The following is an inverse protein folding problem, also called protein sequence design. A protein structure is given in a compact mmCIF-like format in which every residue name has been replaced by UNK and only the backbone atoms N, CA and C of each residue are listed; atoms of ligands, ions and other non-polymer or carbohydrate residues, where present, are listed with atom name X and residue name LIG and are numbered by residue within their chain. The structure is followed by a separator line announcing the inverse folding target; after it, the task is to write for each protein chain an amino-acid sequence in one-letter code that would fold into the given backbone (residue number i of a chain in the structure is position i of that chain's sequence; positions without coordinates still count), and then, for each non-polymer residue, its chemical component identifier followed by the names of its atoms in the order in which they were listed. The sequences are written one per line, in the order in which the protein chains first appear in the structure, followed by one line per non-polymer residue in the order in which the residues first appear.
data_IF_102330054855
#
_entry.id   IF_102330054855
#
_cell.length_a   1.000
_cell.length_b   1.000
_cell.length_c   1.000
_cell.angle_alpha   90.00
_cell.angle_beta   90.00
_cell.angle_gamma   90.00
#
_symmetry.space_group_name_H-M   'P 1'
#
loop_
_entity.id
_entity.type
_entity.pdbx_description
1 polymer ?
#
# COMPACT_ATOMS: atom_id res chain seq x y z
N UNK A 1 -0.64 -9.18 -11.01
CA UNK A 1 -0.95 -8.24 -12.28
C UNK A 1 -1.48 -9.25 -13.36
N UNK A 2 -0.98 -8.19 -14.78
CA UNK A 2 -1.34 -8.52 -15.96
C UNK A 2 -1.02 -10.28 -16.52
N UNK A 3 0.13 -10.78 -16.06
CA UNK A 3 0.66 -12.12 -16.08
C UNK A 3 -0.51 -13.09 -15.63
N UNK A 4 -1.48 -12.96 -14.48
CA UNK A 4 -2.10 -13.74 -14.32
C UNK A 4 -3.31 -14.00 -15.22
N UNK A 5 -3.50 -12.83 -16.16
CA UNK A 5 -4.67 -12.75 -17.06
C UNK A 5 -4.40 -13.19 -18.75
N UNK A 6 -2.96 -13.22 -18.80
CA UNK A 6 -2.79 -13.66 -19.99
C UNK A 6 -2.20 -15.30 -20.06
N UNK A 7 -2.32 -16.09 -21.14
CA UNK A 7 -2.03 -17.33 -21.35
C UNK A 7 -0.86 -17.06 -21.82
N UNK A 8 0.20 -18.48 -21.48
CA UNK A 8 1.50 -18.59 -21.44
C UNK A 8 2.32 -18.60 -22.38
N UNK A 9 1.73 -18.21 -24.03
CA UNK A 9 2.12 -17.81 -25.02
C UNK A 9 1.81 -16.40 -25.63
N UNK A 10 1.37 -15.81 -24.82
CA UNK A 10 1.52 -14.14 -24.56
C UNK A 10 1.77 -13.59 -24.22
N UNK A 11 2.54 -12.48 -24.74
CA UNK A 11 3.50 -11.53 -24.21
C UNK A 11 2.88 -10.20 -23.25
N UNK A 12 3.24 -10.17 -22.45
CA UNK A 12 3.36 -8.86 -21.45
C UNK A 12 3.43 -7.35 -22.35
N UNK A 13 2.39 -6.22 -23.00
CA UNK A 13 2.45 -5.46 -23.61
C UNK A 13 3.87 -4.26 -23.12
N UNK A 14 3.96 -4.31 -22.01
CA UNK A 14 5.55 -3.19 -21.56
C UNK A 14 6.72 -4.02 -21.53
N UNK A 15 6.58 -5.64 -20.92
CA UNK A 15 7.42 -6.33 -20.83
C UNK A 15 7.77 -7.73 -21.90
N UNK A 16 8.10 -7.25 -23.36
CA UNK A 16 7.78 -8.29 -24.27
C UNK A 16 8.49 -9.90 -23.85
N UNK A 17 9.71 -9.74 -23.16
CA UNK A 17 10.41 -10.93 -22.38
C UNK A 17 9.43 -11.51 -21.14
N UNK A 18 8.55 -10.94 -21.00
CA UNK A 18 7.97 -11.53 -20.15
C UNK A 18 6.18 -11.83 -20.63
N UNK A 19 5.99 -13.76 -20.08
CA UNK A 19 5.13 -14.33 -21.25
C UNK A 19 4.16 -14.49 -19.55
N UNK A 20 2.59 -14.26 -20.47
CA UNK A 20 1.36 -14.66 -19.26
C UNK A 20 1.83 -16.48 -18.50
N UNK A 21 1.05 -16.47 -17.71
CA UNK A 21 1.14 -17.91 -16.44
C UNK A 21 -0.22 -18.72 -16.62
N UNK A 22 -1.09 -18.59 -17.75
CA UNK A 22 -2.19 -19.20 -17.75
C UNK A 22 -2.35 -20.59 -18.71
N UNK A 23 -2.05 -21.62 -18.23
CA UNK A 23 -2.00 -22.93 -18.56
C UNK A 23 -3.47 -23.43 -19.33
N UNK A 24 -4.15 -22.51 -19.22
CA UNK A 24 -5.88 -23.26 -19.93
C UNK A 24 -5.79 -22.25 -21.35
N UNK A 25 -5.08 -21.67 -21.90
CA UNK A 25 -4.70 -21.46 -22.64
C UNK A 25 -6.55 -19.85 -23.42
N UNK A 26 -6.49 -19.29 -21.96
CA UNK A 26 -7.47 -18.24 -21.91
C UNK A 26 -6.50 -16.70 -21.46
N UNK A 27 -7.08 -15.91 -22.46
CA UNK A 27 -6.82 -14.67 -22.30
C UNK A 27 -8.08 -14.02 -21.66
N UNK A 28 -7.74 -13.39 -20.22
CA UNK A 28 -8.93 -13.28 -19.67
C UNK A 28 -9.60 -11.58 -19.60
N UNK A 29 -8.13 -10.51 -20.35
CA UNK A 29 -8.79 -9.62 -20.26
C UNK A 29 -9.52 -9.34 -22.25
N UNK A 30 -8.94 -10.39 -23.09
CA UNK A 30 -9.56 -10.37 -24.29
C UNK A 30 -11.38 -10.40 -24.14
N UNK A 31 -11.98 -11.88 -23.18
CA UNK A 31 -12.69 -11.79 -22.64
C UNK A 31 -13.60 -10.75 -22.45
N UNK A 32 -13.07 -10.06 -21.37
CA UNK A 32 -13.48 -9.24 -20.72
C UNK A 32 -13.82 -8.05 -21.48
N UNK A 33 -13.27 -8.30 -22.65
CA UNK A 33 -13.54 -6.62 -23.28
C UNK A 33 -14.67 -7.00 -24.34
N UNK A 34 -14.55 -8.14 -24.86
CA UNK A 34 -15.13 -8.64 -25.63
C UNK A 34 -16.78 -8.87 -25.06
N UNK A 35 -16.83 -8.88 -23.88
CA UNK A 35 -17.54 -9.27 -23.05
C UNK A 35 -19.24 -8.27 -22.67
N UNK A 36 -19.08 -6.87 -23.15
CA UNK A 36 -19.57 -5.99 -23.03
C UNK A 36 -19.03 -4.60 -23.89
N UNK A 37 -19.65 -3.83 -24.68
CA UNK A 37 -19.27 -2.98 -25.22
C UNK A 37 -18.71 -1.79 -24.30
N UNK A 38 -19.50 -1.31 -23.57
CA UNK A 38 -19.25 -0.14 -22.11
C UNK A 38 -17.79 -0.63 -21.57
N UNK A 39 -17.20 -1.64 -21.51
CA UNK A 39 -15.84 -2.34 -20.70
C UNK A 39 -14.48 -1.78 -21.50
N UNK A 40 -13.65 -1.23 -21.10
CA UNK A 40 -12.22 -0.63 -20.93
C UNK A 40 -11.37 -1.36 -20.45
N UNK A 41 -10.23 -1.67 -20.96
CA UNK A 41 -8.94 -2.04 -20.36
C UNK A 41 -7.83 -1.30 -20.66
N UNK A 42 -6.98 -1.19 -19.68
CA UNK A 42 -6.13 0.14 -19.46
C UNK A 42 -4.67 -0.48 -18.77
N UNK A 43 -3.81 -0.03 -18.93
CA UNK A 43 -2.56 -1.26 -18.76
C UNK A 43 -1.18 -0.07 -18.67
N UNK A 44 -1.19 1.26 -18.71
CA UNK A 44 -0.43 2.15 -18.46
C UNK A 44 -1.27 3.48 -18.31
N UNK A 45 -0.36 4.71 -18.00
CA UNK A 45 -0.86 5.95 -17.15
C UNK A 45 -1.56 6.82 -18.53
N UNK A 46 -1.02 6.61 -19.51
CA UNK A 46 -1.78 7.55 -20.77
C UNK A 46 -3.02 6.66 -21.62
N UNK A 47 -3.14 5.15 -21.26
CA UNK A 47 -4.60 4.80 -20.99
C UNK A 47 -5.20 5.47 -20.29
N UNK A 48 -5.22 5.26 -19.16
CA UNK A 48 -5.72 5.62 -17.74
C UNK A 48 -5.93 7.29 -18.11
N UNK A 49 -5.23 7.96 -18.01
CA UNK A 49 -5.66 9.46 -18.38
C UNK A 49 -6.77 9.64 -19.76
N UNK A 50 -6.84 8.69 -20.82
CA UNK A 50 -7.74 8.79 -21.81
C UNK A 50 -9.21 7.99 -21.64
N UNK A 51 -9.10 7.40 -20.48
CA UNK A 51 -10.53 7.01 -20.39
C UNK A 51 -11.85 7.92 -19.95
N UNK A 52 -12.64 7.85 -20.89
CA UNK A 52 -13.88 9.00 -20.76
C UNK A 52 -14.40 8.64 -19.35
N UNK A 53 -14.72 9.95 -18.94
CA UNK A 53 -15.40 10.19 -17.59
C UNK A 53 -16.65 9.52 -17.32
N UNK A 54 -17.21 8.99 -18.26
CA UNK A 54 -18.26 8.41 -18.01
C UNK A 54 -18.38 6.58 -19.10
N UNK A 55 -17.36 6.19 -18.81
CA UNK A 55 -17.21 5.08 -19.08
C UNK A 55 -17.61 3.87 -18.38
N UNK A 56 -18.15 2.57 -18.63
CA UNK A 56 -19.01 1.68 -18.14
C UNK A 56 -17.58 0.73 -17.47
N UNK A 57 -17.89 -0.36 -17.28
CA UNK A 57 -16.54 -1.42 -16.37
C UNK A 57 -15.22 -1.33 -16.67
N UNK A 58 -14.30 -0.81 -15.84
CA UNK A 58 -12.90 -0.47 -16.06
C UNK A 58 -12.01 -2.03 -15.48
N UNK A 59 -10.83 -2.57 -16.30
CA UNK A 59 -10.13 -3.24 -15.57
C UNK A 59 -8.82 -2.55 -15.77
N UNK A 60 -7.92 -1.97 -14.72
CA UNK A 60 -6.64 -1.17 -14.95
C UNK A 60 -5.08 -2.39 -14.72
N UNK A 61 -4.49 -2.82 -15.24
CA UNK A 61 -3.88 -3.45 -15.19
C UNK A 61 -1.95 -3.50 -15.42
N UNK A 62 -1.40 -2.58 -14.36
CA UNK A 62 -0.46 -1.31 -15.02
C UNK A 62 0.94 -2.33 -14.63
N UNK A 63 1.51 -3.58 -14.42
CA UNK A 63 2.08 -4.40 -14.00
C UNK A 63 1.88 -5.95 -14.30
N UNK A 64 2.85 -6.47 -14.65
CA UNK A 64 3.08 -7.79 -15.00
C UNK A 64 2.47 -8.28 -14.02
N UNK A 65 3.13 -8.13 -12.42
CA UNK A 65 2.70 -9.00 -11.29
C UNK A 65 1.94 -7.38 -10.41
N UNK A 66 2.99 -6.68 -9.40
CA UNK A 66 2.99 -5.65 -7.91
C UNK A 66 2.95 -4.15 -8.95
N UNK A 67 2.00 -3.05 -8.93
CA UNK A 67 2.77 -2.02 -8.83
C UNK A 67 3.78 -1.54 -8.18
N UNK A 68 4.17 -0.74 -8.95
CA UNK A 68 6.09 -0.31 -8.28
C UNK A 68 5.81 0.57 -7.05
N UNK A 69 6.66 0.36 -5.97
CA UNK A 69 6.86 1.22 -4.84
C UNK A 69 6.81 2.63 -5.30
N UNK A 70 5.88 3.54 -4.25
CA UNK A 70 5.54 4.86 -5.11
C UNK A 70 6.50 5.65 -5.44
N UNK A 71 7.74 5.74 -4.13
CA UNK A 71 8.82 6.41 -4.41
C UNK A 71 9.40 6.03 -5.96
N UNK A 72 9.84 4.99 -6.57
CA UNK A 72 9.91 4.31 -7.85
C UNK A 72 9.08 4.18 -8.97
N UNK A 73 7.88 4.84 -8.28
CA UNK A 73 6.54 4.61 -9.65
C UNK A 73 7.24 5.45 -11.15
N UNK A 74 7.90 6.80 -10.44
CA UNK A 74 8.49 8.04 -11.39
C UNK A 74 9.39 7.44 -12.86
N UNK A 75 9.37 6.07 -12.70
CA UNK A 75 10.86 5.33 -13.16
C UNK A 75 9.96 4.43 -14.11
N UNK A 76 8.98 4.37 -13.94
CA UNK A 76 7.90 3.37 -14.87
C UNK A 76 8.55 4.15 -16.37
N UNK A 77 8.56 3.40 -17.66
CA UNK A 77 8.60 3.77 -18.24
C UNK A 77 7.63 3.73 -19.22
N UNK A 78 6.48 3.43 -19.13
CA UNK A 78 5.01 3.00 -19.50
C UNK A 78 3.53 4.25 -18.69
N UNK A 79 4.61 4.19 -17.29
CA UNK A 79 3.36 4.83 -16.15
C UNK A 79 2.00 4.33 -15.60
N UNK A 80 1.91 4.48 -14.44
CA UNK A 80 0.95 3.97 -13.95
C UNK A 80 0.37 4.80 -12.93
N UNK A 81 -0.72 4.62 -12.48
CA UNK A 81 -1.44 5.63 -11.55
C UNK A 81 -1.06 5.51 -10.24
N UNK A 82 -1.43 6.97 -9.69
CA UNK A 82 -1.24 6.66 -8.03
C UNK A 82 -2.21 6.22 -7.41
N UNK A 83 -2.12 5.52 -5.78
CA UNK A 83 -3.24 4.87 -5.55
C UNK A 83 -4.08 6.22 -5.13
N UNK A 84 -3.57 7.93 -5.11
CA UNK A 84 -4.92 8.70 -5.09
C UNK A 84 -5.47 9.06 -6.18
N UNK A 85 -5.05 9.21 -7.22
CA UNK A 85 -5.50 8.86 -8.87
C UNK A 85 -6.53 7.73 -8.60
N UNK A 86 -6.11 6.67 -8.83
CA UNK A 86 -7.23 5.58 -8.71
C UNK A 86 -8.39 5.78 -7.90
N UNK A 87 -7.87 6.06 -6.41
CA UNK A 87 -8.96 6.64 -5.66
C UNK A 87 -9.92 8.00 -6.13
N UNK A 88 -9.24 8.76 -6.49
CA UNK A 88 -10.04 9.95 -6.89
C UNK A 88 -11.31 9.20 -8.06
N UNK A 89 -10.44 8.70 -9.38
CA UNK A 89 -11.05 7.83 -10.62
C UNK A 89 -12.34 6.83 -10.01
N UNK A 90 -12.21 6.44 -9.01
CA UNK A 90 -13.14 5.07 -8.82
C UNK A 90 -14.68 5.88 -7.73
N UNK A 91 -13.82 6.78 -6.84
CA UNK A 91 -15.13 7.51 -5.93
C UNK A 91 -15.98 8.58 -7.30
N UNK A 92 -15.33 9.25 -8.21
CA UNK A 92 -16.03 9.95 -9.61
C UNK A 92 -17.02 9.07 -10.12
N UNK A 93 -16.85 8.48 -10.53
CA UNK A 93 -17.04 6.68 -11.07
C UNK A 93 -18.33 6.19 -10.39
N UNK A 94 -18.09 5.83 -8.88
CA UNK A 94 -19.02 4.50 -8.57
C UNK A 94 -19.89 6.01 -7.78
N UNK A 95 -20.13 7.15 -6.95
CA UNK A 95 -20.91 7.99 -6.42
C UNK A 95 -21.89 7.89 -7.74
N UNK A 96 -21.59 7.99 -9.15
CA UNK A 96 -23.42 8.47 -9.91
C UNK A 96 -23.89 7.25 -9.36
N UNK A 97 -23.90 5.64 -9.26
CA UNK A 97 -25.07 4.77 -8.75
C UNK A 97 -25.88 5.74 -7.22
N UNK A 98 -27.47 5.20 -8.00
CA UNK A 98 -28.03 6.46 -6.55
C UNK A 98 -28.51 5.34 -5.49
N UNK A 99 -28.22 3.93 -5.82
CA UNK A 99 -27.92 3.09 -5.15
C UNK A 99 -26.62 2.99 -3.94
N UNK A 100 -25.88 4.12 -3.84
CA UNK A 100 -24.77 4.01 -3.38
C UNK A 100 -23.78 2.69 -3.73
N UNK A 101 -22.54 2.88 -3.32
CA UNK A 101 -21.09 1.89 -3.87
C UNK A 101 -20.55 1.30 -2.29
N UNK A 102 -19.82 -0.01 -2.49
CA UNK A 102 -18.21 -0.27 -1.95
C UNK A 102 -17.42 0.09 -2.82
N UNK A 103 -16.32 0.60 -2.07
CA UNK A 103 -15.05 0.53 -2.51
C UNK A 103 -14.21 0.08 -1.58
N UNK A 104 -13.45 -0.50 -1.78
CA UNK A 104 -11.71 -1.24 -1.53
C UNK A 104 -10.82 -0.98 -2.06
N UNK A 105 -10.14 -0.12 -1.27
CA UNK A 105 -8.28 0.59 -1.68
C UNK A 105 -7.43 -0.45 -0.70
N UNK A 106 -6.62 -0.55 -1.84
CA UNK A 106 -5.45 -1.57 -1.01
C UNK A 106 -4.41 -1.14 -1.50
N UNK A 107 -3.43 -0.81 0.03
CA UNK A 107 -1.73 -0.07 -0.38
C UNK A 107 -0.76 -1.51 -0.07
N UNK A 108 -0.96 -2.18 -1.23
CA UNK A 108 -0.02 -3.92 -1.03
C UNK A 108 1.40 -3.55 -0.37
N UNK A 109 2.10 -2.20 -1.51
CA UNK A 109 3.54 -2.00 -1.16
C UNK A 109 4.16 -2.08 0.27
N UNK A 110 2.92 -1.32 1.18
CA UNK A 110 3.14 -1.76 2.66
C UNK A 110 4.17 -2.36 3.00
N UNK A 111 3.11 -3.72 3.00
CA UNK A 111 3.83 -4.75 3.50
C UNK A 111 4.74 -5.51 2.44
N UNK A 112 5.06 -5.32 1.26
CA UNK A 112 6.11 -5.97 0.14
C UNK A 112 7.41 -5.30 1.12
N UNK A 113 7.44 -3.76 1.22
CA UNK A 113 8.59 -3.28 1.88
C UNK A 113 9.30 -3.35 3.02
N UNK A 114 7.87 -4.23 3.77
CA UNK A 114 8.10 -4.26 5.33
C UNK A 114 8.92 -6.10 5.39
N UNK A 115 8.56 -6.55 4.64
CA UNK A 115 8.84 -8.28 4.51
C UNK A 115 10.45 -7.79 3.71
N UNK A 116 10.47 -6.87 2.62
CA UNK A 116 12.20 -6.66 2.31
C UNK A 116 12.84 -5.81 3.20
N UNK A 117 12.35 -5.64 4.52
CA UNK A 117 13.60 -5.02 5.37
C UNK A 117 13.43 -3.82 5.08
N UNK A 118 12.89 -2.58 4.47
CA UNK A 118 12.91 -1.61 3.86
C UNK A 118 11.82 -0.31 4.42
N UNK A 119 12.26 0.17 5.43
CA UNK A 119 11.87 1.39 6.09
C UNK A 119 11.48 2.20 4.98
N UNK A 120 11.82 3.09 4.25
CA UNK A 120 12.02 3.70 3.20
C UNK A 120 10.80 3.83 2.40
N UNK A 121 10.69 2.51 2.11
CA UNK A 121 9.94 2.24 1.06
C UNK A 121 8.73 1.93 1.66
N UNK A 122 8.33 1.47 3.14
CA UNK A 122 7.19 1.28 3.64
C UNK A 122 6.52 2.67 4.01
N UNK A 123 7.25 3.33 4.08
CA UNK A 123 6.90 4.65 4.96
C UNK A 123 6.25 5.55 3.82
N UNK A 124 7.07 5.34 2.31
CA UNK A 124 6.51 6.06 1.48
C UNK A 124 5.32 5.72 0.45
N UNK A 125 5.21 4.13 0.72
CA UNK A 125 3.99 3.73 0.52
C UNK A 125 2.60 3.78 1.65
N UNK A 126 2.93 4.34 2.56
CA UNK A 126 2.00 4.64 3.97
C UNK A 126 1.53 6.20 3.53
N UNK A 127 2.61 6.82 2.96
CA UNK A 127 2.55 8.04 3.21
C UNK A 127 1.47 8.28 1.56
N UNK A 128 1.35 7.30 0.71
CA UNK A 128 0.31 7.71 -0.46
C UNK A 128 -0.67 6.81 -0.07
N UNK A 129 -1.03 6.23 1.05
CA UNK A 129 -2.01 5.52 1.66
C UNK A 129 -2.76 6.67 1.99
N UNK A 130 -2.04 7.59 2.92
CA UNK A 130 -2.39 8.77 3.83
C UNK A 130 -2.82 9.73 2.91
N UNK A 131 -2.23 10.01 1.36
CA UNK A 131 -2.55 10.82 0.48
C UNK A 131 -4.12 10.39 -0.07
N UNK A 132 -4.04 9.08 -0.46
CA UNK A 132 -5.64 8.73 -0.96
C UNK A 132 -6.39 8.69 -0.31
N UNK A 133 -6.37 8.43 1.47
CA UNK A 133 -7.46 8.98 2.22
C UNK A 133 -7.88 10.30 2.23
N UNK A 134 -7.11 11.39 2.41
CA UNK A 134 -7.34 12.09 2.38
C UNK A 134 -8.31 12.87 0.97
N UNK A 135 -7.82 12.39 -0.25
CA UNK A 135 -8.71 12.14 -1.65
C UNK A 135 -10.05 11.71 -1.21
N UNK A 136 -10.06 10.46 -0.19
CA UNK A 136 -11.44 9.99 -0.32
C UNK A 136 -11.84 11.08 0.28
N UNK A 137 -11.51 11.63 1.86
CA UNK A 137 -12.42 12.93 2.33
C UNK A 137 -12.99 13.95 1.89
N UNK A 138 -12.21 14.19 0.67
CA UNK A 138 -12.20 15.21 0.31
C UNK A 138 -13.60 15.36 -0.59
N UNK A 139 -13.48 13.93 -1.23
CA UNK A 139 -14.46 13.78 -2.31
C UNK A 139 -16.01 13.44 -1.67
N UNK A 140 -15.80 13.21 -0.86
CA UNK A 140 -17.34 12.18 0.05
C UNK A 140 -17.64 13.29 1.35
N UNK A 141 -18.96 12.86 1.92
CA UNK A 141 -19.37 13.91 2.70
C UNK A 141 -19.45 12.99 3.82
N UNK A 142 -19.41 13.40 5.22
CA UNK A 142 -19.30 12.41 6.18
C UNK A 142 -20.66 12.27 6.40
N UNK A 143 -22.10 12.81 5.94
CA UNK A 143 -23.03 12.63 6.76
C UNK A 143 -23.30 11.13 5.76
N UNK A 144 -23.46 10.63 4.60
CA UNK A 144 -24.00 9.66 3.76
C UNK A 144 -22.58 8.77 3.29
N UNK A 145 -21.11 8.96 3.63
CA UNK A 145 -20.36 7.57 3.21
C UNK A 145 -19.14 7.35 4.48
N UNK A 146 -19.35 6.19 4.57
CA UNK A 146 -18.36 5.61 6.01
C UNK A 146 -17.31 5.50 4.92
N UNK A 147 -15.91 5.81 5.87
CA UNK A 147 -14.76 5.50 5.81
C UNK A 147 -14.26 4.85 6.31
N UNK A 148 -13.69 3.76 6.16
CA UNK A 148 -12.88 2.71 7.12
C UNK A 148 -11.19 2.70 6.56
N UNK A 149 -10.20 2.90 7.61
CA UNK A 149 -8.69 2.77 7.63
C UNK A 149 -8.59 1.56 8.75
N UNK A 150 -8.02 0.62 8.00
CA UNK A 150 -7.45 -0.26 8.87
C UNK A 150 -5.80 -0.94 8.10
N UNK A 151 -5.56 -1.97 8.82
CA UNK A 151 -4.49 -2.98 8.19
C UNK A 151 -5.11 -4.60 8.49
N UNK A 152 -4.67 -5.45 7.50
CA UNK A 152 -4.69 -6.59 7.96
C UNK A 152 -4.02 -7.22 9.18
N UNK A 153 -2.92 -6.82 9.31
CA UNK A 153 -1.74 -7.33 9.91
C UNK A 153 -0.74 -6.08 10.56
N UNK A 154 -0.24 -6.23 11.70
CA UNK A 154 1.46 -5.60 11.57
C UNK A 154 2.75 -6.64 11.02
N UNK A 155 3.43 -5.63 11.55
CA UNK A 155 5.11 -6.13 11.06
C UNK A 155 5.46 -5.99 12.14
N UNK A 156 6.91 -7.13 12.13
CA UNK A 156 7.95 -6.77 13.22
C UNK A 156 8.85 -5.80 13.18
N UNK A 157 8.01 -4.78 12.34
CA UNK A 157 8.72 -2.95 12.73
C UNK A 157 8.89 -2.34 14.21
N UNK A 158 9.81 -1.92 14.54
CA UNK A 158 10.14 -1.36 15.34
C UNK A 158 10.87 0.37 15.57
N UNK A 159 10.19 0.62 16.69
CA UNK A 159 10.90 2.29 16.89
C UNK A 159 11.41 1.95 17.78
N UNK A 160 12.73 2.56 18.01
CA UNK A 160 13.77 2.44 19.02
C UNK A 160 14.21 4.24 19.70
N UNK A 161 14.48 4.10 21.13
CA UNK A 161 14.33 5.09 21.85
C UNK A 161 13.66 6.37 21.88
N UNK A 162 14.03 7.75 22.37
CA UNK A 162 13.73 8.70 22.62
C UNK A 162 14.48 9.82 21.78
N UNK A 163 14.59 9.91 20.29
CA UNK A 163 15.31 11.01 19.94
C UNK A 163 15.04 12.31 19.77
N UNK A 164 15.44 13.46 19.52
CA UNK A 164 15.24 14.51 19.81
C UNK A 164 14.21 15.04 18.66
N UNK A 165 13.11 15.94 18.66
CA UNK A 165 12.03 16.15 18.27
C UNK A 165 12.71 16.72 17.22
N UNK A 166 12.15 16.48 16.14
CA UNK A 166 12.62 16.84 14.74
C UNK A 166 13.86 15.68 13.99
N UNK A 167 14.32 14.79 14.78
CA UNK A 167 15.54 13.70 14.45
C UNK A 167 14.65 13.13 12.67
N UNK A 168 15.53 13.13 11.31
CA UNK A 168 14.71 12.40 10.69
C UNK A 168 14.55 10.99 10.89
N UNK A 169 13.24 10.51 10.70
CA UNK A 169 12.74 8.77 10.99
C UNK A 169 13.41 7.96 10.68
N UNK A 170 14.13 7.89 9.48
CA UNK A 170 14.89 7.38 8.82
C UNK A 170 16.62 7.04 9.46
N UNK A 171 16.66 8.09 10.13
CA UNK A 171 18.30 8.77 10.37
C UNK A 171 18.51 8.26 11.55
N UNK A 172 19.91 8.22 12.14
CA UNK A 172 20.60 7.44 13.01
C UNK A 172 20.08 8.33 14.24
N UNK A 173 19.70 7.92 15.74
CA UNK A 173 19.49 8.31 16.44
C UNK A 173 19.73 9.39 17.56
N UNK A 174 19.85 11.12 16.92
CA UNK A 174 19.83 12.10 18.20
C UNK A 174 19.20 12.62 19.50
N UNK A 175 20.28 11.93 20.54
CA UNK A 175 19.57 12.26 21.89
C UNK A 175 19.08 13.74 21.81
N UNK A 176 18.37 14.06 23.40
CA UNK A 176 17.30 15.20 23.12
C UNK A 176 17.96 16.23 23.26
N UNK A 177 19.47 16.06 23.81
CA UNK A 177 20.48 17.19 23.41
C UNK A 177 21.00 17.55 22.49
N UNK A 178 20.58 17.39 21.39
CA UNK A 178 21.80 16.54 20.19
C UNK A 178 22.38 16.15 19.56
N UNK A 179 22.80 15.70 20.58
CA UNK A 179 24.33 14.67 20.42
C UNK A 179 24.10 13.39 20.08
N UNK A 180 24.76 12.62 18.96
CA UNK A 180 24.48 11.57 18.33
C UNK A 180 24.38 10.50 19.62
N UNK A 181 23.24 9.69 19.56
CA UNK A 181 23.38 8.37 20.26
C UNK A 181 23.83 7.02 20.05
N UNK A 182 24.82 6.30 20.57
CA UNK A 182 25.16 5.54 20.83
C UNK A 182 24.83 4.02 21.45
N UNK A 183 24.86 2.94 20.82
CA UNK A 183 25.34 1.36 21.68
C UNK A 183 26.45 1.55 22.67
N UNK A 184 26.43 0.39 23.43
CA UNK A 184 27.35 0.23 24.72
C UNK A 184 28.67 0.37 23.72
N UNK A 185 29.36 0.27 22.66
CA UNK A 185 30.46 0.06 22.24
C UNK A 185 31.14 1.62 21.41
N UNK A 186 29.85 2.40 21.50
CA UNK A 186 29.67 3.83 20.73
C UNK A 186 29.51 3.93 19.14
N UNK A 187 28.89 3.27 19.29
CA UNK A 187 28.46 3.50 17.30
C UNK A 187 27.00 3.36 17.24
N UNK A 188 26.93 4.05 16.62
CA UNK A 188 25.45 5.23 16.17
C UNK A 188 24.40 3.85 15.48
N UNK A 189 23.00 4.08 16.12
CA UNK A 189 22.24 3.24 15.67
C UNK A 189 21.33 4.33 15.07
N UNK A 190 20.04 3.36 14.24
CA UNK A 190 19.00 3.86 13.73
C UNK A 190 17.81 4.04 14.47
N UNK A 191 16.67 4.83 14.35
CA UNK A 191 15.28 4.85 14.95
C UNK A 191 14.62 3.67 14.70
N UNK A 192 14.54 3.27 13.19
CA UNK A 192 13.82 2.34 13.03
C UNK A 192 14.75 0.72 12.92
N UNK A 193 14.16 -0.27 13.10
CA UNK A 193 14.54 -1.63 13.32
C UNK A 193 13.25 -2.85 12.47
N UNK A 194 13.94 -3.93 12.64
CA UNK A 194 12.77 -5.24 12.54
C UNK A 194 13.45 -6.35 13.74
N UNK A 195 12.37 -6.89 14.42
CA UNK A 195 12.74 -8.07 14.74
C UNK A 195 13.71 -9.11 13.95
N UNK A 196 13.18 -9.28 12.70
CA UNK A 196 13.72 -10.17 12.03
C UNK A 196 13.85 -9.62 10.48
N UNK A 197 14.44 -10.60 9.76
CA UNK A 197 14.92 -10.12 8.17
C UNK A 197 16.11 -10.01 7.78
N UNK A 198 15.47 -9.46 6.28
CA UNK A 198 16.82 -9.45 5.04
C UNK A 198 17.98 -8.51 5.61
N UNK A 199 17.60 -7.87 6.70
CA UNK A 199 18.58 -6.36 7.37
C UNK A 199 19.31 -7.19 8.60
N UNK A 200 19.45 -8.38 8.59
CA UNK A 200 20.10 -8.80 9.88
C UNK A 200 21.79 -8.51 9.60
N UNK A 201 22.41 -8.63 10.47
CA UNK A 201 24.31 -8.36 10.54
C UNK A 201 24.93 -9.34 11.37
N UNK A 202 25.62 -10.19 10.99
CA UNK A 202 26.62 -11.39 12.09
C UNK A 202 27.08 -10.72 13.09
N UNK A 203 26.87 -8.95 13.27
CA UNK A 203 27.71 -8.19 14.35
C UNK A 203 26.78 -6.83 14.02
N UNK A 204 26.84 -6.05 15.07
CA UNK A 204 26.18 -5.19 15.15
C UNK A 204 26.68 -3.77 14.22
N UNK A 205 26.50 -3.50 12.98
CA UNK A 205 26.74 -2.47 12.33
C UNK A 205 27.58 -1.54 12.73
N UNK A 206 28.31 -0.87 11.96
CA UNK A 206 29.41 0.59 12.62
C UNK A 206 28.23 1.18 11.60
N UNK A 207 27.19 2.30 11.69
CA UNK A 207 26.90 3.07 10.87
C UNK A 207 27.34 4.39 10.64
N UNK A 208 28.58 4.73 11.19
CA UNK A 208 29.12 5.89 11.32
C UNK A 208 29.05 6.49 10.24
N UNK A 209 29.81 6.18 9.29
CA UNK A 209 29.45 6.23 7.69
C UNK A 209 28.59 5.89 7.34
N UNK A 210 27.39 5.40 7.23
CA UNK A 210 26.67 4.69 6.70
C UNK A 210 25.54 5.81 6.14
N UNK A 211 25.12 6.05 4.91
CA UNK A 211 23.29 6.57 4.86
C UNK A 211 22.68 5.91 4.90
N UNK A 212 21.97 5.86 6.08
CA UNK A 212 20.85 5.28 7.02
C UNK A 212 19.20 5.58 6.37
N UNK A 213 19.76 7.01 5.53
CA UNK A 213 18.33 7.08 4.71
C UNK A 213 18.23 7.22 3.35
N UNK A 214 19.29 6.26 3.17
CA UNK A 214 19.02 6.00 1.25
C UNK A 214 17.79 4.79 0.73
N UNK A 215 17.48 5.24 -0.10
CA UNK A 215 16.37 4.22 -0.37
C UNK A 215 16.30 2.23 -0.27
N UNK A 216 17.54 2.39 -0.85
CA UNK A 216 17.62 1.18 -0.13
C UNK A 216 18.87 0.54 1.10
N UNK A 217 18.64 1.18 1.68
CA UNK A 217 18.95 1.09 3.11
C UNK A 217 18.08 -0.23 3.46
N UNK A 218 18.50 -1.03 4.03
CA UNK A 218 17.74 -2.41 4.69
C UNK A 218 17.88 -2.08 6.29
N UNK A 219 17.06 -1.55 7.47
CA UNK A 219 16.54 -1.63 8.89
C UNK A 219 17.76 -2.85 9.35
N UNK A 220 18.09 -2.57 10.29
CA UNK A 220 18.95 -3.69 11.20
C UNK A 220 17.57 -4.54 11.64
N UNK A 221 18.17 -5.78 11.52
CA UNK A 221 17.39 -6.92 12.05
C UNK A 221 18.17 -7.75 12.72
N UNK A 222 17.16 -8.40 14.04
CA UNK A 222 17.51 -9.26 14.99
C UNK A 222 17.95 -10.61 14.62
N UNK A 223 17.22 -11.04 13.88
CA UNK A 223 17.14 -12.51 13.40
C UNK A 223 17.33 -12.69 12.16
N UNK A 224 18.38 -13.51 11.39
CA UNK A 224 18.38 -13.99 10.29
C UNK A 224 17.14 -14.88 9.74
N UNK A 225 16.34 -13.43 8.35
CA UNK A 225 15.43 -14.72 7.25
C UNK A 225 15.52 -13.45 6.32
N UNK A 226 14.94 -14.72 5.52
CA UNK A 226 15.10 -13.65 3.85
C UNK A 226 14.10 -12.86 3.90
N UNK A 227 12.74 -12.87 4.21
CA UNK A 227 11.95 -11.93 4.56
C UNK A 227 11.52 -11.77 5.93
N UNK A 228 11.53 -10.44 5.87
CA UNK A 228 10.88 -10.42 7.64
C UNK A 228 9.11 -10.68 7.62
N UNK A 229 8.75 -10.85 8.80
CA UNK A 229 7.92 -11.63 8.92
C UNK A 229 6.09 -10.38 10.06
N UNK A 230 4.94 -11.07 9.51
CA UNK A 230 4.30 -9.93 9.59
C UNK A 230 4.44 -10.28 11.70
N UNK A 231 3.59 -9.19 12.57
CA UNK A 231 3.45 -8.85 13.58
C UNK A 231 2.46 -9.64 14.33
N UNK A 232 2.12 -9.90 15.67
CA UNK A 232 1.31 -10.15 15.94
C UNK A 232 0.00 -9.48 16.78
N UNK A 233 0.54 -7.65 16.69
CA UNK A 233 0.06 -6.97 17.67
C UNK A 233 -1.40 -6.59 17.26
N UNK A 234 -1.90 -6.11 17.92
CA UNK A 234 -3.27 -5.15 16.97
C UNK A 234 -2.53 -3.96 16.34
N UNK A 235 -3.95 -4.26 15.29
CA UNK A 235 -3.90 -2.93 14.24
C UNK A 235 -4.46 -1.80 14.81
N UNK A 236 -4.43 -0.31 14.14
CA UNK A 236 -5.43 0.55 14.79
C UNK A 236 -6.09 0.79 13.03
N UNK A 237 -7.71 1.17 13.80
CA UNK A 237 -8.95 1.10 13.08
C UNK A 237 -9.36 2.32 13.31
N UNK A 238 -9.42 3.29 11.86
CA UNK A 238 -9.69 4.49 11.99
C UNK A 238 -11.03 4.80 11.38
N UNK A 239 -12.07 5.32 11.66
CA UNK A 239 -13.67 5.63 10.78
C UNK A 239 -14.30 6.97 10.74
N UNK A 240 -14.72 7.57 9.94
CA UNK A 240 -15.32 8.09 9.85
C UNK A 240 -16.61 8.49 8.89
N UNK A 241 -17.43 8.65 9.25
CA UNK A 241 -19.03 8.73 8.57
C UNK A 241 -20.19 7.97 9.71
N UNK A 242 -21.24 7.97 8.59
CA UNK A 242 -22.19 6.81 9.29
C UNK A 242 -22.01 5.55 9.99
N UNK A 243 -22.23 5.03 11.10
CA UNK A 243 -21.90 4.03 11.86
C UNK A 243 -20.55 4.20 11.96
N UNK A 244 -19.66 5.51 12.12
CA UNK A 244 -18.33 5.45 12.40
C UNK A 244 -18.26 4.75 14.15
N UNK A 245 -18.77 5.10 14.76
CA UNK A 245 -18.88 5.20 16.29
C UNK A 245 -19.24 3.69 16.87
N UNK A 246 -19.22 2.60 15.96
CA UNK A 246 -19.44 1.37 16.45
C UNK A 246 -18.03 0.82 16.28
N UNK A 247 -17.23 1.45 15.55
CA UNK A 247 -15.71 1.34 15.62
C UNK A 247 -15.13 1.61 16.88
N UNK A 248 -15.17 1.26 18.07
CA UNK A 248 -14.58 1.95 19.09
C UNK A 248 -13.71 0.34 20.03
N UNK A 249 -12.64 0.72 20.63
CA UNK A 249 -11.85 0.06 21.58
C UNK A 249 -10.98 -1.29 20.72
N UNK A 250 -11.07 -2.38 21.48
CA UNK A 250 -10.80 -3.46 20.76
C UNK A 250 -12.03 -4.13 20.42
N UNK A 251 -11.97 -4.62 19.24
CA UNK A 251 -13.16 -5.85 18.50
C UNK A 251 -12.02 -6.81 17.81
N UNK A 252 -12.99 -7.88 17.60
CA UNK A 252 -12.77 -9.02 16.78
C UNK A 252 -12.38 -8.12 15.37
N UNK A 253 -11.41 -8.85 14.15
CA UNK A 253 -11.69 -8.21 13.15
C UNK A 253 -13.23 -8.64 12.04
N UNK A 254 -13.78 -9.72 12.18
CA UNK A 254 -15.23 -10.23 11.30
C UNK A 254 -16.07 -8.62 12.02
N UNK A 255 -16.54 -8.35 13.42
CA UNK A 255 -16.93 -7.39 13.29
C UNK A 255 -17.22 -6.12 12.29
N UNK A 256 -15.80 -5.88 11.57
CA UNK A 256 -15.55 -4.85 10.60
C UNK A 256 -16.87 -4.98 9.62
N UNK A 257 -17.05 -6.27 9.05
CA UNK A 257 -18.02 -6.65 8.22
C UNK A 257 -19.70 -6.42 8.29
N UNK A 258 -20.03 -6.11 9.69
CA UNK A 258 -20.90 -6.04 10.30
C UNK A 258 -21.17 -3.93 10.37
N UNK A 259 -20.13 -3.90 10.49
CA UNK A 259 -20.24 -2.10 10.56
C UNK A 259 -20.31 -1.73 9.11
N UNK A 260 -19.56 -2.30 8.26
CA UNK A 260 -19.85 -2.04 6.86
C UNK A 260 -21.19 -2.35 6.06
N UNK A 261 -21.83 -3.56 6.23
CA UNK A 261 -23.12 -4.16 6.00
C UNK A 261 -23.75 -2.98 6.58
N UNK A 262 -23.99 -2.30 7.47
CA UNK A 262 -25.07 -1.33 8.26
C UNK A 262 -24.73 -0.54 8.30
N UNK A 263 -23.95 0.31 7.64
CA UNK A 263 -23.68 1.34 6.82
C UNK A 263 -24.61 1.64 5.31
N UNK A 264 -23.89 0.28 4.94
CA UNK A 264 -24.36 0.36 3.23
C UNK A 264 -25.73 0.14 2.91
N UNK A 265 -26.12 -0.49 3.74
CA UNK A 265 -27.58 -1.58 4.09
C UNK A 265 -28.35 -1.13 5.21
N UNK A 266 -28.78 0.12 5.34
CA UNK A 266 -29.49 0.19 6.49
C UNK A 266 -30.58 -0.14 7.07
N UNK A 267 -30.87 -1.14 7.99
CA UNK A 267 -32.31 -1.82 8.27
C UNK A 267 -33.29 -0.60 7.62
N UNK A 268 -34.48 -1.55 6.96
CA UNK A 268 -35.40 -0.37 6.89
C UNK A 268 -36.05 0.37 7.42
N UNK A 269 -35.98 1.97 7.38
CA UNK A 269 -36.45 2.71 7.80
C UNK A 269 -37.94 3.03 7.91
#
# INVERSE_FOLDING_TARGET
GRVLFLPDDVADPEYPSVMGVRGDDRNLIDEWVEGASERRYVWNQSGFDALPKQTGQVIGLFEPSHLQFDIERGKDGAGEPSLSDMTRFAIERLRQNPRGYFLMIESGKIDHAHHAGNAHRALTDGIALANAVAVADELTDAADTLIVVTADHSHTFTIAGYPKRGNPILGKVEAPAGEPAADAKGRPYTTLGYANGPGYRESVPDLTDVDTTAVDFLQVAGIPMESETHGGEDVAAFARGPNATALRGVIEQNLLYNIMRDALLPADR
#
